data_IF_696345147999
#
_entry.id   IF_696345147999
#
_cell.length_a   1.000
_cell.length_b   1.000
_cell.length_c   1.000
_cell.angle_alpha   90.00
_cell.angle_beta   90.00
_cell.angle_gamma   90.00
#
_symmetry.space_group_name_H-M   'P 1'
#
loop_
_entity.id
_entity.type
_entity.pdbx_description
1 polymer ?
#
# COMPACT_ATOMS: atom_id res chain seq x y z
N UNK A 1 10.18 -4.65 14.89
CA UNK A 1 9.29 -4.76 16.57
C UNK A 1 8.87 -5.96 16.62
N UNK A 2 8.74 -6.68 17.91
CA UNK A 2 8.05 -7.87 17.42
C UNK A 2 6.18 -7.54 18.54
N UNK A 3 5.44 -8.51 17.72
CA UNK A 3 3.99 -8.10 17.96
C UNK A 3 3.39 -9.53 18.63
N UNK A 4 2.62 -9.96 19.08
CA UNK A 4 2.14 -11.31 19.45
C UNK A 4 0.98 -10.79 18.64
N UNK A 5 0.16 -12.09 18.04
CA UNK A 5 -1.34 -12.45 17.13
C UNK A 5 -2.16 -12.68 18.17
N UNK A 6 -2.95 -11.48 18.47
CA UNK A 6 -4.24 -11.81 19.47
C UNK A 6 -5.37 -11.90 19.10
N UNK A 7 -6.06 -11.74 18.39
CA UNK A 7 -7.04 -11.85 17.67
C UNK A 7 -6.89 -12.09 15.69
N UNK A 8 -7.73 -13.13 15.45
CA UNK A 8 -8.47 -13.31 14.46
C UNK A 8 -9.63 -13.11 13.97
N UNK A 9 -10.22 -11.94 13.18
CA UNK A 9 -11.50 -11.57 13.18
C UNK A 9 -11.89 -11.94 11.75
N UNK A 10 -13.30 -12.63 10.99
CA UNK A 10 -13.62 -12.94 10.16
C UNK A 10 -14.37 -11.38 9.58
N UNK A 11 -14.01 -10.45 9.04
CA UNK A 11 -14.51 -9.52 8.35
C UNK A 11 -15.28 -9.15 7.23
N UNK A 12 -15.00 -10.12 5.75
CA UNK A 12 -15.71 -10.52 4.94
C UNK A 12 -15.30 -12.00 3.93
N UNK A 13 -16.12 -12.26 3.03
CA UNK A 13 -15.83 -12.90 2.68
C UNK A 13 -14.13 -12.94 1.90
N UNK A 14 -13.38 -13.93 2.19
CA UNK A 14 -11.75 -13.43 1.75
C UNK A 14 -11.11 -12.53 2.74
N UNK A 15 -11.72 -11.58 3.79
CA UNK A 15 -11.21 -11.30 4.29
C UNK A 15 -10.71 -11.04 5.19
N UNK A 16 -10.02 -11.45 6.27
CA UNK A 16 -9.65 -11.29 8.12
C UNK A 16 -8.70 -10.42 8.49
N UNK A 17 -9.16 -9.58 9.13
CA UNK A 17 -8.86 -8.50 10.79
C UNK A 17 -7.76 -9.69 11.20
N UNK A 18 -6.68 -8.67 12.09
CA UNK A 18 -5.24 -9.41 12.92
C UNK A 18 -5.07 -8.70 13.50
N UNK A 19 -5.17 -8.72 14.80
CA UNK A 19 -5.43 -7.76 16.31
C UNK A 19 -3.61 -8.04 16.88
N UNK A 20 -2.42 -7.22 16.76
CA UNK A 20 -1.11 -7.25 16.83
C UNK A 20 -0.70 -6.52 18.20
N UNK A 21 -0.51 -6.71 18.92
CA UNK A 21 -0.56 -6.26 20.73
C UNK A 21 1.84 -6.52 20.65
N UNK A 22 1.93 -5.43 21.34
CA UNK A 22 3.31 -5.55 21.74
C UNK A 22 3.53 -6.92 22.80
N UNK A 23 5.08 -7.62 22.44
CA UNK A 23 5.19 -8.63 23.26
C UNK A 23 5.33 -8.39 24.71
N UNK A 24 5.89 -7.11 24.92
CA UNK A 24 6.57 -6.47 26.09
C UNK A 24 5.89 -6.05 26.92
N UNK A 25 4.58 -5.44 26.66
CA UNK A 25 3.62 -5.37 27.25
C UNK A 25 3.75 -3.55 27.55
N UNK A 26 4.36 -3.19 26.32
CA UNK A 26 3.53 -2.15 26.52
C UNK A 26 3.14 -1.18 25.46
N UNK A 27 3.25 -0.20 24.66
CA UNK A 27 2.22 0.52 24.06
C UNK A 27 2.94 0.53 22.48
N UNK A 28 2.12 -0.21 21.69
CA UNK A 28 2.66 0.23 19.89
C UNK A 28 3.07 1.18 19.79
N UNK A 29 4.40 2.01 18.52
CA UNK A 29 4.23 3.25 18.35
C UNK A 29 3.77 3.85 17.84
N UNK A 30 3.71 5.14 17.93
CA UNK A 30 2.23 5.65 17.28
C UNK A 30 2.37 6.04 15.87
N UNK A 31 1.25 6.20 15.34
CA UNK A 31 0.99 6.11 13.75
C UNK A 31 0.11 7.54 13.41
N UNK A 32 0.60 7.82 12.31
CA UNK A 32 -0.83 8.50 11.58
C UNK A 32 -1.98 7.99 10.78
N UNK A 33 -2.93 8.91 10.49
CA UNK A 33 -3.90 7.69 9.33
C UNK A 33 -2.93 7.42 8.78
N UNK A 34 -3.17 6.85 7.52
CA UNK A 34 -2.70 6.29 6.14
C UNK A 34 -1.49 5.56 6.29
N UNK A 35 -0.98 5.52 7.55
CA UNK A 35 0.40 4.39 7.79
C UNK A 35 -0.15 2.94 7.83
N UNK A 36 1.03 2.15 7.30
CA UNK A 36 0.89 0.94 7.17
C UNK A 36 2.41 0.02 7.84
N UNK A 37 2.62 -0.93 8.22
CA UNK A 37 3.35 -2.03 8.68
C UNK A 37 4.36 -2.72 8.10
N UNK A 38 4.81 -3.37 7.83
CA UNK A 38 5.69 -4.23 6.90
C UNK A 38 5.45 -5.51 8.14
N UNK A 39 5.23 -6.61 7.63
CA UNK A 39 5.45 -7.57 8.27
C UNK A 39 6.39 -9.11 7.49
N UNK A 40 7.04 -9.73 8.29
CA UNK A 40 7.67 -10.60 7.71
C UNK A 40 6.98 -11.84 7.76
N UNK A 41 6.99 -12.50 6.71
CA UNK A 41 6.42 -13.78 6.67
C UNK A 41 7.44 -14.89 6.45
N UNK A 42 8.31 -14.47 6.02
CA UNK A 42 9.86 -15.50 5.81
C UNK A 42 11.47 -14.98 5.64
N UNK A 43 11.92 -14.84 5.40
CA UNK A 43 13.43 -14.73 5.62
C UNK A 43 13.33 -14.03 4.36
N UNK A 44 14.07 -12.40 4.01
CA UNK A 44 13.74 -11.68 2.52
C UNK A 44 12.35 -11.53 2.56
N UNK A 45 11.25 -11.99 2.19
CA UNK A 45 9.96 -12.15 2.10
C UNK A 45 9.27 -11.41 3.59
N UNK A 46 8.80 -9.52 2.90
CA UNK A 46 7.78 -9.30 3.69
C UNK A 46 6.82 -8.66 3.10
N UNK A 47 5.70 -7.79 3.64
CA UNK A 47 4.20 -7.44 2.79
C UNK A 47 3.62 -6.44 3.73
N UNK A 48 3.47 -5.37 3.38
CA UNK A 48 2.86 -4.39 3.31
C UNK A 48 1.80 -4.16 3.79
N UNK A 49 0.63 -4.02 5.03
CA UNK A 49 -0.43 -3.78 5.51
C UNK A 49 -0.94 -1.97 5.77
N UNK A 50 -1.78 -1.79 5.37
CA UNK A 50 -2.09 -0.63 6.26
C UNK A 50 -3.21 -0.80 7.98
N UNK A 51 -2.23 0.33 8.60
CA UNK A 51 -3.24 0.52 10.05
C UNK A 51 -4.36 0.94 9.82
N UNK A 52 -4.85 -0.32 10.73
CA UNK A 52 -6.99 -0.12 10.63
C UNK A 52 -7.43 0.63 11.76
N UNK A 53 -7.13 0.57 13.06
CA UNK A 53 -7.71 0.95 14.12
C UNK A 53 -7.43 2.67 14.19
N UNK A 54 -8.11 2.81 15.22
CA UNK A 54 -7.75 4.42 15.77
C UNK A 54 -6.34 4.49 16.09
N UNK A 55 -5.78 5.94 15.51
CA UNK A 55 -4.02 5.97 15.92
C UNK A 55 -4.20 6.30 17.42
N UNK A 56 -5.11 7.40 18.14
CA UNK A 56 -5.49 6.68 19.71
C UNK A 56 -5.39 6.19 20.17
N UNK A 57 -5.36 4.78 19.72
CA UNK A 57 -5.34 3.38 20.14
C UNK A 57 -3.72 2.83 20.35
N UNK A 58 -3.14 2.87 20.90
CA UNK A 58 -1.38 2.40 21.18
C UNK A 58 -1.57 0.91 21.85
N UNK A 59 -2.25 0.40 22.59
CA UNK A 59 -2.15 -1.02 22.99
C UNK A 59 -2.51 -1.94 21.93
N UNK A 60 -2.62 -1.89 20.57
CA UNK A 60 -2.81 -2.67 19.42
C UNK A 60 -2.55 -2.28 18.07
N UNK A 61 -1.97 -2.73 17.22
CA UNK A 61 -2.61 -2.71 15.49
C UNK A 61 -3.49 -3.75 14.90
N UNK A 62 -4.20 -3.14 14.30
CA UNK A 62 -5.03 -3.82 13.85
C UNK A 62 -4.70 -3.70 12.31
N UNK A 63 -4.10 -5.27 11.43
CA UNK A 63 -3.98 -4.95 9.92
C UNK A 63 -5.31 -6.01 9.72
N UNK A 64 -5.94 -5.76 8.25
CA UNK A 64 -6.99 -6.41 7.29
C UNK A 64 -6.24 -6.89 6.13
N UNK A 65 -6.07 -8.50 6.07
CA UNK A 65 -5.81 -9.07 4.95
C UNK A 65 -6.73 -9.40 4.14
N UNK A 66 -6.51 -9.30 2.77
CA UNK A 66 -7.47 -9.86 1.49
C UNK A 66 -6.49 -11.20 1.15
N UNK A 67 -7.44 -12.17 0.94
CA UNK A 67 -6.90 -13.46 0.66
C UNK A 67 -7.01 -13.28 -1.06
N UNK A 68 -6.12 -12.79 -1.56
CA UNK A 68 -6.00 -12.84 -3.20
C UNK A 68 -6.03 -13.73 -3.51
N UNK A 69 -6.91 -13.92 -4.97
CA UNK A 69 -7.08 -15.46 -5.72
C UNK A 69 -5.50 -15.98 -6.32
N UNK A 70 -5.07 -14.71 -6.86
CA UNK A 70 -3.21 -14.62 -7.39
C UNK A 70 -2.67 -14.18 -6.53
N UNK A 71 -2.66 -15.06 -5.38
CA UNK A 71 -1.90 -14.41 -4.44
C UNK A 71 -0.45 -14.99 -4.75
N UNK A 72 0.61 -14.12 -4.76
CA UNK A 72 1.89 -14.58 -5.02
C UNK A 72 2.41 -15.39 -3.78
N UNK A 73 2.10 -15.98 -2.57
CA UNK A 73 1.96 -16.58 -1.53
C UNK A 73 1.80 -15.87 -0.33
N UNK A 74 1.91 -14.36 -0.25
CA UNK A 74 1.95 -13.63 1.07
C UNK A 74 0.54 -13.66 1.66
N UNK A 75 -0.77 -13.42 1.01
CA UNK A 75 -1.21 -13.47 1.72
C UNK A 75 -2.17 -14.64 1.86
N UNK A 76 -2.09 -15.56 1.01
CA UNK A 76 -2.09 -17.13 1.04
C UNK A 76 -1.72 -17.25 2.39
N UNK A 77 -0.34 -17.17 3.05
CA UNK A 77 0.13 -17.80 4.29
C UNK A 77 -0.37 -17.18 5.76
N UNK A 78 -0.61 -15.93 5.21
CA UNK A 78 -1.30 -15.12 6.45
C UNK A 78 -2.19 -15.95 6.63
N UNK A 79 -3.20 -16.10 5.84
CA UNK A 79 -4.82 -16.61 6.01
C UNK A 79 -4.76 -18.42 6.56
N UNK A 80 -4.02 -19.23 5.95
CA UNK A 80 -3.65 -20.74 6.21
C UNK A 80 -2.60 -20.91 7.25
N UNK A 81 -1.36 -20.01 8.23
CA UNK A 81 -0.29 -20.45 8.61
C UNK A 81 -0.46 -20.43 10.04
N UNK A 82 -1.00 -18.64 10.19
CA UNK A 82 -1.17 -17.60 10.67
C UNK A 82 -2.16 -18.06 12.09
N UNK A 83 -1.99 -18.08 13.33
CA UNK A 83 -2.79 -18.80 14.32
C UNK A 83 -2.23 -17.89 15.27
N UNK A 84 -3.78 -17.46 16.91
CA UNK A 84 -3.39 -16.91 17.66
C UNK A 84 -2.18 -16.79 18.54
N UNK A 85 -1.42 -16.09 19.35
CA UNK A 85 -0.24 -16.98 20.23
C UNK A 85 0.87 -16.66 19.58
N UNK A 86 0.92 -16.64 18.22
CA UNK A 86 2.18 -16.29 17.65
C UNK A 86 2.95 -15.28 17.62
N UNK A 87 4.30 -14.80 17.64
CA UNK A 87 4.99 -13.85 17.70
C UNK A 87 5.66 -13.86 16.39
N UNK A 88 5.60 -12.28 15.93
CA UNK A 88 5.41 -12.09 14.49
C UNK A 88 6.58 -10.69 14.24
N UNK A 89 7.42 -10.47 13.45
CA UNK A 89 8.33 -9.45 13.15
C UNK A 89 7.74 -8.42 12.09
N UNK A 90 7.41 -7.53 12.69
CA UNK A 90 6.81 -6.10 12.12
C UNK A 90 7.64 -4.91 12.30
N UNK A 91 7.64 -3.90 11.19
CA UNK A 91 8.37 -3.03 11.29
C UNK A 91 7.76 -1.91 12.24
N UNK A 92 8.59 -0.72 12.27
CA UNK A 92 7.90 0.29 12.83
C UNK A 92 6.84 1.18 11.67
N UNK A 93 5.68 1.66 11.88
CA UNK A 93 5.16 2.08 11.21
C UNK A 93 5.27 3.10 10.08
N UNK A 94 5.22 3.29 8.07
CA UNK A 94 5.39 4.29 7.59
C UNK A 94 4.46 4.57 7.04
N UNK A 95 4.09 5.85 6.60
CA UNK A 95 3.43 6.68 5.71
C UNK A 95 3.68 7.36 4.60
N UNK A 96 3.12 6.51 3.72
CA UNK A 96 2.97 7.13 2.45
C UNK A 96 1.69 7.57 1.64
N UNK A 97 0.94 7.60 2.70
CA UNK A 97 -0.47 8.12 2.30
C UNK A 97 -1.27 8.97 3.17
N UNK A 98 -0.43 10.22 3.91
CA UNK A 98 -0.49 10.86 4.84
C UNK A 98 -2.22 12.19 4.83
N UNK A 99 -2.46 12.34 5.74
CA UNK A 99 -4.18 12.81 5.91
C UNK A 99 -3.43 14.12 6.06
N UNK A 100 -4.04 15.01 5.44
CA UNK A 100 -4.28 16.45 5.43
C UNK A 100 -5.17 16.78 6.48
N UNK A 101 -5.09 17.24 7.61
CA UNK A 101 -5.70 17.30 9.15
C UNK A 101 -6.87 18.82 9.26
N UNK A 102 -5.82 20.00 8.09
CA UNK A 102 -6.58 20.82 8.13
C UNK A 102 -7.13 20.99 6.66
N UNK A 103 -7.74 20.13 6.13
CA UNK A 103 -8.53 20.12 4.99
C UNK A 103 -9.70 20.78 5.74
N UNK A 104 -10.54 21.58 4.42
CA UNK A 104 -11.98 22.03 4.51
C UNK A 104 -12.74 20.85 4.99
N UNK A 105 -12.79 20.13 3.53
CA UNK A 105 -13.31 19.10 3.23
C UNK A 105 -12.32 17.94 2.93
N UNK A 106 -13.20 16.57 3.43
CA UNK A 106 -12.03 15.36 2.85
C UNK A 106 -12.84 14.19 1.78
N UNK A 107 -13.13 14.21 1.37
CA UNK A 107 -13.51 12.59 -0.07
C UNK A 107 -12.77 11.79 0.23
N UNK A 108 -13.29 10.50 0.45
CA UNK A 108 -12.59 9.52 0.61
C UNK A 108 -13.39 8.29 -0.37
N UNK A 109 -12.59 7.91 -0.75
CA UNK A 109 -13.06 7.08 -2.41
C UNK A 109 -12.17 5.55 -2.55
N UNK A 110 -13.17 4.44 -1.77
CA UNK A 110 -12.29 3.06 -1.09
C UNK A 110 -13.00 1.74 -2.10
N UNK A 111 -12.17 1.51 -2.13
CA UNK A 111 -11.79 -0.43 -3.54
C UNK A 111 -11.82 -1.17 -2.85
N UNK A 112 -12.62 -2.03 -2.39
CA UNK A 112 -12.63 -3.19 -1.52
C UNK A 112 -11.82 -3.58 -0.14
N UNK A 113 -10.34 -4.04 -0.60
CA UNK A 113 -9.60 -3.57 0.55
C UNK A 113 -9.26 -2.40 1.10
N UNK A 114 -9.15 -1.74 -0.03
CA UNK A 114 -8.67 -0.27 0.37
C UNK A 114 -9.44 0.71 0.93
N UNK A 115 -10.69 0.42 1.72
CA UNK A 115 -11.06 0.67 2.99
C UNK A 115 -9.96 0.68 4.43
N UNK A 116 -9.19 0.30 4.22
CA UNK A 116 -8.16 -0.01 5.29
C UNK A 116 -7.62 1.24 6.05
N UNK A 117 -7.02 2.20 4.98
CA UNK A 117 -6.45 2.89 5.14
C UNK A 117 -7.42 4.10 5.68
N UNK A 118 -8.60 4.25 5.00
CA UNK A 118 -9.73 5.24 5.13
C UNK A 118 -10.12 5.16 6.68
N UNK A 119 -10.42 4.11 7.68
CA UNK A 119 -10.66 3.92 9.02
C UNK A 119 -10.19 5.03 10.03
N UNK A 120 -8.48 4.90 9.80
CA UNK A 120 -8.05 5.40 10.72
C UNK A 120 -8.09 7.37 10.42
N UNK A 121 -8.52 7.44 9.32
CA UNK A 121 -8.50 8.80 8.37
C UNK A 121 -10.08 9.36 9.12
N UNK A 122 -11.45 8.28 9.03
CA UNK A 122 -12.68 9.04 9.70
C UNK A 122 -12.13 9.11 11.33
N UNK A 123 -11.70 8.12 12.03
CA UNK A 123 -11.48 8.40 13.49
C UNK A 123 -10.87 10.02 13.31
N UNK A 124 -10.37 9.67 12.84
CA UNK A 124 -9.13 10.96 13.01
C UNK A 124 -9.97 12.48 12.51
N UNK A 125 -10.70 12.32 11.61
CA UNK A 125 -11.13 13.65 11.45
C UNK A 125 -12.73 13.59 12.24
N UNK A 126 -13.04 12.33 12.91
CA UNK A 126 -14.32 12.63 13.82
C UNK A 126 -13.91 13.21 14.99
N UNK A 127 -12.25 13.14 15.35
CA UNK A 127 -12.26 13.17 16.63
C UNK A 127 -11.71 15.13 16.52
N UNK A 128 -11.00 15.63 15.31
CA UNK A 128 -10.82 16.67 15.07
C UNK A 128 -12.05 17.64 14.29
N UNK A 129 -13.42 17.09 14.71
CA UNK A 129 -14.36 17.58 14.26
C UNK A 129 -14.64 18.30 12.45
N UNK A 130 -13.68 17.30 11.45
CA UNK A 130 -13.51 17.83 10.22
C UNK A 130 -14.67 17.48 9.72
N UNK A 131 -14.96 18.21 8.37
CA UNK A 131 -16.04 17.71 7.58
C UNK A 131 -15.45 16.61 6.54
N UNK A 132 -16.26 15.31 6.59
CA UNK A 132 -15.65 13.99 5.41
C UNK A 132 -16.80 13.43 4.69
N UNK A 133 -16.86 13.22 3.84
CA UNK A 133 -17.75 11.97 2.92
C UNK A 133 -16.73 10.45 2.59
N UNK A 134 -17.55 9.43 2.28
CA UNK A 134 -16.50 8.25 2.19
C UNK A 134 -17.73 7.40 1.38
N UNK A 135 -17.42 7.09 0.27
CA UNK A 135 -17.40 6.40 -0.99
C UNK A 135 -17.03 4.92 -1.41
N UNK A 136 -17.96 3.84 -1.33
CA UNK A 136 -16.88 2.85 -0.69
C UNK A 136 -17.72 1.97 -1.92
N UNK A 137 -16.95 1.56 -2.73
CA UNK A 137 -17.40 0.29 -3.39
C UNK A 137 -16.67 -1.38 -3.08
N UNK A 138 -17.28 -1.99 -3.19
CA UNK A 138 -17.10 -3.66 -3.13
C UNK A 138 -17.76 -4.61 -4.02
N UNK A 139 -17.59 -5.96 -4.30
CA UNK A 139 -17.96 -6.75 -5.72
C UNK A 139 -19.27 -6.93 -4.80
N UNK A 140 -19.82 -7.53 -3.74
CA UNK A 140 -20.67 -7.94 -3.03
C UNK A 140 -20.81 -7.52 -1.60
N UNK A 141 -21.95 -7.33 -1.11
CA UNK A 141 -22.01 -7.60 0.28
C UNK A 141 -21.32 -8.46 1.23
N UNK A 142 -21.26 -9.40 0.94
CA UNK A 142 -20.32 -10.62 1.89
C UNK A 142 -18.69 -10.15 1.64
N UNK A 143 -18.46 -9.73 0.53
CA UNK A 143 -17.18 -8.89 0.24
C UNK A 143 -16.82 -7.83 1.16
N UNK A 144 -17.78 -6.59 1.43
CA UNK A 144 -17.28 -5.65 1.80
C UNK A 144 -17.09 -5.70 3.45
N UNK A 145 -15.69 -5.34 3.48
CA UNK A 145 -15.19 -5.26 5.02
C UNK A 145 -15.33 -4.40 6.07
N UNK A 146 -15.94 -4.09 7.19
CA UNK A 146 -15.85 -2.99 8.40
C UNK A 146 -17.13 -2.59 7.83
N UNK A 147 -18.45 -2.88 6.91
CA UNK A 147 -19.75 -2.24 6.85
C UNK A 147 -20.30 -2.04 8.77
N UNK A 148 -20.18 -2.79 9.50
CA UNK A 148 -20.88 -2.83 10.90
C UNK A 148 -19.76 -1.55 11.20
N UNK A 149 -18.60 -0.92 10.85
CA UNK A 149 -17.81 -0.16 11.59
C UNK A 149 -18.97 1.48 10.69
N UNK A 150 -19.40 1.48 9.43
CA UNK A 150 -19.61 2.22 8.57
C UNK A 150 -21.39 2.62 9.00
N UNK A 151 -22.22 1.88 9.06
CA UNK A 151 -23.45 1.68 8.73
C UNK A 151 -24.27 2.95 9.75
N UNK A 152 -23.64 3.65 11.01
CA UNK A 152 -24.18 4.65 11.53
C UNK A 152 -23.94 5.78 11.19
N UNK A 153 -22.97 6.04 9.83
CA UNK A 153 -22.51 7.09 9.65
C UNK A 153 -23.46 7.74 8.08
N UNK A 154 -24.46 8.69 8.28
CA UNK A 154 -25.32 9.39 7.17
C UNK A 154 -24.35 9.89 5.84
N UNK A 155 -23.19 10.05 6.23
CA UNK A 155 -22.21 10.25 4.95
C UNK A 155 -20.92 9.41 4.64
N UNK A 156 -21.66 8.12 5.05
CA UNK A 156 -21.14 7.34 4.23
C UNK A 156 -22.00 6.35 2.92
N UNK A 157 -21.55 6.31 1.67
CA UNK A 157 -22.04 5.66 0.50
C UNK A 157 -21.44 4.50 0.25
N UNK A 158 -22.70 3.05 0.40
CA UNK A 158 -21.83 2.14 -0.31
C UNK A 158 -22.46 1.33 -1.15
N UNK A 159 -21.93 1.20 -2.09
CA UNK A 159 -22.03 0.56 -3.71
C UNK A 159 -21.45 -0.90 -3.83
N UNK A 160 -22.29 -1.53 -4.58
CA UNK A 160 -22.22 -3.13 -5.13
C UNK A 160 -21.82 -3.47 -6.06
N UNK A 161 -20.43 -3.64 -6.78
CA UNK A 161 -20.54 -3.48 -8.99
C UNK A 161 -20.86 -4.98 -9.41
N UNK A 162 -20.33 -5.50 -8.51
CA UNK A 162 -20.07 -7.20 -9.08
C UNK A 162 -21.48 -8.37 -8.71
N UNK A 163 -22.69 -7.79 -8.52
CA UNK A 163 -23.77 -8.46 -8.77
C UNK A 163 -24.73 -8.04 -9.68
N UNK A 164 -25.92 -8.61 -10.04
CA UNK A 164 -26.88 -8.63 -11.15
C UNK A 164 -27.54 -6.86 -10.20
N UNK A 165 -27.36 -5.98 -11.61
CA UNK A 165 -28.06 -4.34 -10.80
C UNK A 165 -26.89 -3.98 -10.47
N UNK A 166 -25.97 -4.50 -10.23
CA UNK A 166 -25.16 -3.90 -8.67
C UNK A 166 -24.74 -2.09 -9.59
N UNK A 167 -24.49 -1.20 -8.55
CA UNK A 167 -24.31 -0.05 -8.96
C UNK A 167 -22.51 0.62 -8.85
N UNK A 168 -22.33 0.64 -10.01
CA UNK A 168 -20.90 1.45 -10.08
C UNK A 168 -20.53 2.52 -9.34
N UNK A 169 -19.59 3.23 -8.69
CA UNK A 169 -19.18 4.71 -8.73
C UNK A 169 -19.25 5.74 -9.63
N UNK A 170 -19.47 6.69 -9.66
CA UNK A 170 -19.23 7.69 -10.87
C UNK A 170 -18.51 9.00 -10.09
N UNK A 171 -17.19 8.19 -10.19
CA UNK A 171 -15.87 9.19 -9.84
C UNK A 171 -15.92 10.32 -10.54
N UNK A 172 -16.15 10.58 -11.55
CA UNK A 172 -16.35 11.98 -12.22
C UNK A 172 -17.89 12.80 -12.01
N UNK A 173 -18.30 12.21 -11.28
CA UNK A 173 -19.72 12.95 -10.29
C UNK A 173 -19.21 13.41 -8.76
N UNK A 174 -18.76 12.49 -8.19
CA UNK A 174 -18.21 12.82 -7.02
C UNK A 174 -16.92 13.81 -7.11
N UNK A 175 -16.25 13.75 -7.97
CA UNK A 175 -15.39 14.97 -8.34
C UNK A 175 -15.77 16.21 -8.53
N UNK A 176 -16.93 16.41 -9.46
CA UNK A 176 -17.84 17.25 -9.74
C UNK A 176 -18.06 17.76 -8.50
N UNK A 177 -19.00 17.08 -7.64
CA UNK A 177 -19.72 17.33 -6.52
C UNK A 177 -19.02 17.56 -5.83
N UNK A 178 -17.72 17.61 -5.37
CA UNK A 178 -16.87 17.63 -3.92
C UNK A 178 -16.50 19.11 -3.98
N UNK A 179 -16.12 20.21 -3.18
CA UNK A 179 -15.67 21.41 -3.30
C UNK A 179 -14.08 21.49 -3.57
N UNK A 180 -14.33 22.62 -4.55
CA UNK A 180 -12.92 22.97 -4.90
C UNK A 180 -11.58 22.78 -4.44
N UNK A 181 -11.60 23.36 -3.16
CA UNK A 181 -10.51 23.10 -1.90
C UNK A 181 -10.65 21.76 -1.03
N UNK A 182 -11.48 20.77 -1.63
CA UNK A 182 -11.52 19.47 -1.23
C UNK A 182 -9.90 19.00 -1.01
N UNK A 183 -10.06 17.72 -0.05
CA UNK A 183 -8.75 16.52 -0.80
C UNK A 183 -9.13 14.91 -0.72
N UNK A 184 -9.02 14.77 -1.72
CA UNK A 184 -9.78 13.79 -2.09
C UNK A 184 -8.53 12.33 -2.34
N UNK A 185 -8.91 11.36 -1.46
CA UNK A 185 -8.66 9.89 -1.08
C UNK A 185 -8.93 9.07 -1.64
N UNK A 186 -7.72 7.87 -2.74
CA UNK A 186 -8.31 7.21 -3.36
C UNK A 186 -7.66 6.26 -3.17
N UNK A 187 -8.18 4.64 -2.72
CA UNK A 187 -7.63 3.77 -2.42
C UNK A 187 -8.33 2.39 -3.02
N UNK A 188 -7.69 1.75 -3.96
CA UNK A 188 -8.55 0.58 -3.96
C UNK A 188 -8.00 -0.20 -5.90
N UNK A 189 -8.68 -1.17 -6.19
CA UNK A 189 -8.22 -1.44 -7.44
C UNK A 189 -7.71 -0.55 -8.80
N UNK A 190 -6.36 -1.23 -9.26
CA UNK A 190 -5.92 -0.31 -10.23
C UNK A 190 -6.49 0.03 -11.58
N UNK A 191 -7.81 -0.38 -11.89
CA UNK A 191 -8.76 0.34 -13.05
C UNK A 191 -9.35 1.21 -12.47
N UNK A 192 -10.13 1.52 -10.91
CA UNK A 192 -10.35 2.43 -10.26
C UNK A 192 -9.60 3.44 -10.13
N UNK A 193 -8.25 3.51 -9.43
CA UNK A 193 -7.31 4.31 -9.57
C UNK A 193 -6.78 4.82 -10.70
N UNK A 194 -6.76 4.29 -11.94
CA UNK A 194 -6.57 5.05 -13.09
C UNK A 194 -7.72 5.66 -13.44
N UNK A 195 -8.93 5.24 -13.54
CA UNK A 195 -9.91 6.18 -13.72
C UNK A 195 -10.22 6.85 -13.08
N UNK A 196 -10.00 7.30 -11.41
CA UNK A 196 -9.80 8.46 -10.83
C UNK A 196 -8.65 9.12 -10.94
N UNK A 197 -7.41 9.50 -11.77
CA UNK A 197 -6.33 9.71 -12.42
C UNK A 197 -6.67 10.49 -13.23
N UNK A 198 -7.65 9.58 -14.45
CA UNK A 198 -7.93 10.43 -15.53
C UNK A 198 -9.10 10.80 -15.47
N UNK A 199 -9.74 11.44 -14.21
CA UNK A 199 -10.75 11.69 -14.36
C UNK A 199 -10.09 13.26 -14.11
N UNK A 200 -9.07 13.84 -13.55
CA UNK A 200 -7.82 15.08 -13.19
C UNK A 200 -9.02 15.65 -12.28
N UNK A 201 -10.07 15.46 -11.76
CA UNK A 201 -10.98 16.42 -10.83
C UNK A 201 -11.08 17.93 -10.70
N UNK A 202 -10.46 18.11 -11.81
CA UNK A 202 -9.51 20.11 -11.84
C UNK A 202 -8.69 20.26 -10.38
N UNK A 203 -8.33 19.36 -9.90
CA UNK A 203 -7.58 19.72 -7.95
C UNK A 203 -6.42 20.55 -8.23
N UNK A 204 -6.28 21.38 -7.05
CA UNK A 204 -5.00 21.54 -7.00
C UNK A 204 -3.81 20.82 -6.31
N UNK A 205 -2.49 21.21 -7.21
CA UNK A 205 -1.61 20.33 -6.95
C UNK A 205 -1.63 19.73 -5.23
N UNK A 206 -1.01 18.41 -4.91
CA UNK A 206 -1.31 17.65 -3.90
C UNK A 206 -2.95 17.88 -2.69
N UNK A 207 -4.20 18.09 -3.68
CA UNK A 207 -5.50 17.97 -3.46
C UNK A 207 -5.72 16.63 -3.60
N UNK A 208 -5.17 15.83 -4.49
CA UNK A 208 -5.46 14.17 -5.12
C UNK A 208 -4.66 13.24 -4.07
N UNK A 209 -5.05 12.39 -3.59
CA UNK A 209 -3.89 11.71 -3.10
C UNK A 209 -4.42 9.61 -2.97
N UNK A 210 -3.30 9.10 -3.79
CA UNK A 210 -3.57 7.86 -3.95
C UNK A 210 -2.65 7.01 -3.26
N UNK A 211 -3.12 5.41 -2.99
CA UNK A 211 -2.52 4.30 -2.28
C UNK A 211 -3.19 3.27 -3.32
N UNK A 212 -1.58 3.11 -4.06
CA UNK A 212 -1.92 1.68 -4.51
C UNK A 212 -1.72 0.31 -3.73
N UNK A 213 -2.24 -0.57 -3.44
CA UNK A 213 -2.20 -1.94 -3.07
C UNK A 213 -1.49 -2.80 -3.88
N UNK A 214 -1.47 -2.43 -5.03
CA UNK A 214 -0.73 -3.64 -6.10
C UNK A 214 -0.41 -2.47 -7.58
N UNK A 215 0.82 -3.28 -7.50
CA UNK A 215 0.95 -2.42 -9.04
C UNK A 215 0.81 -3.59 -10.41
N UNK A 216 -0.18 -2.60 -11.31
CA UNK A 216 -0.07 -3.48 -12.72
C UNK A 216 0.63 -3.28 -13.65
N UNK A 217 1.83 -2.88 -13.02
CA UNK A 217 2.99 -2.53 -14.14
C UNK A 217 3.85 -3.20 -14.53
N UNK A 218 3.87 -3.65 -15.74
CA UNK A 218 4.90 -4.52 -15.88
C UNK A 218 6.73 -4.59 -15.55
N UNK A 219 6.35 -5.78 -14.74
CA UNK A 219 7.78 -5.97 -14.32
C UNK A 219 9.41 -6.21 -15.62
N UNK A 220 10.24 -5.50 -14.72
CA UNK A 220 11.36 -5.78 -15.78
C UNK A 220 12.05 -6.39 -15.83
N UNK A 221 11.35 -7.38 -16.28
CA UNK A 221 12.45 -8.93 -16.78
C UNK A 221 13.40 -9.03 -18.07
N UNK A 222 13.44 -7.75 -19.20
CA UNK A 222 14.06 -8.11 -20.26
C UNK A 222 15.85 -8.79 -19.75
N UNK A 223 16.12 -8.42 -18.99
CA UNK A 223 17.62 -8.72 -18.60
C UNK A 223 18.73 -7.54 -19.25
N UNK A 224 20.06 -8.51 -19.36
CA UNK A 224 20.91 -8.06 -20.40
C UNK A 224 21.60 -7.03 -19.91
N UNK A 225 21.88 -6.70 -18.70
CA UNK A 225 22.56 -5.58 -18.22
C UNK A 225 23.20 -5.75 -17.31
N UNK A 226 24.16 -5.45 -16.22
CA UNK A 226 24.86 -5.30 -15.42
C UNK A 226 24.77 -4.63 -13.84
N UNK A 227 25.04 -4.86 -12.99
CA UNK A 227 24.64 -3.96 -11.85
C UNK A 227 26.23 -3.97 -11.35
N UNK A 228 26.48 -3.15 -10.78
CA UNK A 228 28.16 -2.32 -10.23
C UNK A 228 27.72 -1.58 -8.69
N UNK A 229 27.87 -2.75 -7.99
CA UNK A 229 27.49 -2.16 -6.50
C UNK A 229 28.63 -1.48 -6.10
N UNK A 230 28.87 -0.60 -5.89
CA UNK A 230 29.59 0.72 -5.54
C UNK A 230 30.47 0.64 -3.70
N UNK A 231 29.71 0.05 -3.14
CA UNK A 231 29.84 -0.07 -1.83
C UNK A 231 31.05 -1.95 -1.85
N UNK A 232 30.11 -2.38 -2.27
CA UNK A 232 31.24 -4.29 -2.12
C UNK A 232 31.72 -4.42 -3.26
N UNK A 233 31.84 -3.53 -4.42
CA UNK A 233 32.36 -3.66 -5.24
C UNK A 233 32.32 -4.97 -6.34
N UNK A 234 30.73 -5.64 -6.08
CA UNK A 234 30.68 -7.06 -6.71
C UNK A 234 30.10 -6.11 -8.09
N UNK A 235 30.02 -7.19 -8.95
CA UNK A 235 29.34 -7.05 -10.35
C UNK A 235 28.56 -7.92 -10.42
N UNK A 236 27.01 -7.65 -10.46
CA UNK A 236 26.07 -8.88 -11.08
C UNK A 236 25.59 -9.04 -12.37
N UNK A 237 25.09 -9.63 -13.14
CA UNK A 237 24.11 -9.97 -13.99
C UNK A 237 23.03 -10.15 -13.63
N UNK A 238 22.72 -9.37 -14.40
CA UNK A 238 20.76 -9.34 -14.72
C UNK A 238 20.56 -10.33 -15.67
N UNK A 239 19.87 -11.32 -15.41
CA UNK A 239 19.83 -12.18 -16.80
C UNK A 239 18.09 -12.29 -17.38
N UNK A 240 17.86 -12.85 -18.58
CA UNK A 240 16.57 -12.41 -18.79
C UNK A 240 15.10 -13.49 -18.50
N UNK A 241 14.21 -12.43 -17.87
CA UNK A 241 13.43 -13.58 -17.01
C UNK A 241 14.13 -13.18 -15.70
N UNK A 242 15.06 -12.70 -15.34
CA UNK A 242 14.78 -11.94 -13.68
C UNK A 242 14.95 -10.94 -13.93
N UNK A 243 14.36 -10.48 -12.23
CA UNK A 243 14.22 -8.66 -11.40
C UNK A 243 15.69 -8.36 -11.82
N UNK A 244 16.05 -7.25 -11.44
CA UNK A 244 16.98 -6.95 -10.63
C UNK A 244 17.21 -7.52 -8.89
N UNK A 245 15.96 -6.89 -8.01
CA UNK A 245 15.86 -7.95 -6.91
C UNK A 245 16.26 -9.16 -6.76
N UNK A 246 16.02 -9.93 -7.79
CA UNK A 246 16.23 -11.36 -7.81
C UNK A 246 17.78 -11.99 -7.74
N UNK A 247 18.12 -11.04 -8.96
CA UNK A 247 19.51 -11.12 -8.82
C UNK A 247 20.79 -10.60 -7.75
N UNK A 248 20.18 -9.58 -7.06
CA UNK A 248 20.88 -8.88 -5.92
C UNK A 248 20.95 -10.27 -4.53
N UNK A 249 19.55 -10.55 -4.56
CA UNK A 249 19.54 -11.65 -3.27
C UNK A 249 20.01 -12.92 -4.06
N UNK A 250 19.90 -13.33 -5.19
CA UNK A 250 20.92 -14.48 -5.72
C UNK A 250 22.42 -14.63 -5.32
N UNK A 251 22.67 -13.60 -5.42
CA UNK A 251 24.24 -12.76 -5.15
C UNK A 251 24.72 -12.08 -3.90
N UNK A 252 23.58 -12.71 -3.43
CA UNK A 252 23.79 -12.90 -1.66
C UNK A 252 23.92 -11.05 -1.01
N UNK A 253 23.00 -10.31 -1.37
CA UNK A 253 23.28 -8.73 -1.21
C UNK A 253 21.92 -8.83 -0.17
N UNK A 254 22.53 -8.11 0.83
CA UNK A 254 21.30 -8.18 1.93
C UNK A 254 20.74 -6.63 1.36
N UNK A 255 19.16 -6.67 0.89
CA UNK A 255 18.55 -5.23 0.44
C UNK A 255 17.33 -5.71 0.93
N UNK A 256 16.68 -4.42 1.58
CA UNK A 256 15.30 -4.64 2.11
C UNK A 256 14.27 -4.98 0.86
N UNK A 257 13.08 -5.71 0.91
CA UNK A 257 12.15 -5.82 0.07
C UNK A 257 11.09 -5.85 0.88
N UNK A 258 9.92 -5.58 0.43
CA UNK A 258 8.48 -5.60 0.84
C UNK A 258 7.53 -6.26 -0.20
N UNK A 259 6.70 -4.96 -0.77
CA UNK A 259 5.82 -5.71 -1.38
C UNK A 259 6.17 -6.28 -2.98
N UNK A 260 7.72 -5.86 -3.51
CA UNK A 260 8.21 -6.34 -4.10
C UNK A 260 7.49 -5.95 -5.52
N UNK A 261 6.31 -5.44 -5.72
CA UNK A 261 5.40 -4.56 -6.26
C UNK A 261 5.90 -2.31 -7.03
N UNK A 262 6.87 -2.51 -6.66
CA UNK A 262 7.20 -0.84 -6.78
C UNK A 262 6.24 0.25 -6.19
N UNK A 263 5.78 -0.47 -4.90
CA UNK A 263 4.80 0.81 -4.29
C UNK A 263 5.16 1.00 -3.20
N UNK A 264 5.61 0.10 -1.97
CA UNK A 264 5.93 0.75 -0.57
C UNK A 264 7.06 1.27 -0.34
N UNK A 265 8.02 1.84 -1.39
CA UNK A 265 9.83 2.25 -1.24
C UNK A 265 10.31 1.40 -0.77
N UNK A 266 10.43 -0.07 0.25
CA UNK A 266 11.48 -0.88 0.95
C UNK A 266 12.62 -0.83 0.65
N UNK A 267 12.91 -1.30 -1.21
CA UNK A 267 13.52 -1.53 -2.18
C UNK A 267 14.48 -0.13 -2.81
N UNK A 268 14.26 0.94 -2.24
CA UNK A 268 14.82 1.61 -2.79
C UNK A 268 16.29 1.68 -2.82
N UNK A 269 16.84 2.17 -3.29
CA UNK A 269 18.24 2.08 -4.35
C UNK A 269 18.99 3.57 -4.92
N UNK A 270 20.11 3.80 -4.27
CA UNK A 270 20.40 5.29 -4.50
C UNK A 270 21.16 4.78 -5.83
N UNK A 271 21.10 5.27 -7.12
CA UNK A 271 21.79 5.02 -8.46
C UNK A 271 23.00 6.09 -8.41
N UNK A 272 24.02 5.61 -8.31
CA UNK A 272 25.54 6.90 -8.93
C UNK A 272 25.68 6.66 -10.13
N UNK A 273 25.15 5.88 -11.32
CA UNK A 273 25.54 5.81 -12.91
C UNK A 273 24.49 5.07 -13.61
N UNK A 274 24.50 5.50 -14.61
CA UNK A 274 23.34 4.75 -15.70
C UNK A 274 22.01 5.40 -16.17
N UNK A 275 21.43 4.92 -16.22
CA UNK A 275 19.63 5.63 -16.59
C UNK A 275 18.70 4.09 -16.26
N UNK A 276 18.15 4.20 -14.77
CA UNK A 276 16.97 3.43 -14.76
C UNK A 276 16.05 3.30 -15.96
N UNK A 277 15.94 1.93 -16.41
CA UNK A 277 14.12 1.42 -16.62
C UNK A 277 13.14 1.80 -15.43
N UNK A 278 12.39 2.95 -14.93
CA UNK A 278 11.34 2.91 -13.72
C UNK A 278 10.13 2.54 -14.24
N UNK A 279 9.71 1.55 -13.53
CA UNK A 279 8.18 0.63 -13.63
C UNK A 279 7.58 0.96 -12.00
N UNK A 280 8.14 1.80 -11.49
CA UNK A 280 7.16 1.81 -10.15
C UNK A 280 6.53 3.00 -10.15
N UNK A 281 5.54 2.85 -8.58
CA UNK A 281 4.51 3.97 -8.47
C UNK A 281 4.78 4.56 -7.65
N UNK A 282 5.89 4.36 -6.29
CA UNK A 282 6.79 5.21 -5.54
C UNK A 282 7.03 6.62 -5.84
N UNK A 283 8.29 6.44 -7.08
CA UNK A 283 8.86 7.42 -6.95
C UNK A 283 7.87 9.04 -7.96
N UNK A 284 7.99 10.09 -7.93
CA UNK A 284 7.44 10.61 -8.35
C UNK A 284 8.20 10.81 -9.65
N UNK A 285 7.20 11.73 -10.96
CA UNK A 285 7.86 11.89 -12.33
C UNK A 285 9.41 12.63 -12.37
N UNK A 286 9.36 13.41 -11.38
CA UNK A 286 10.56 14.27 -10.49
C UNK A 286 11.96 13.40 -10.56
N UNK A 287 10.79 12.60 -9.79
CA UNK A 287 12.38 11.72 -8.75
C UNK A 287 12.69 10.38 -10.55
N UNK A 288 11.78 10.11 -10.48
CA UNK A 288 12.20 9.23 -12.23
C UNK A 288 13.14 10.46 -13.11
N UNK A 289 12.74 11.39 -13.44
CA UNK A 289 13.24 12.11 -14.06
C UNK A 289 14.92 12.03 -13.73
N UNK A 290 15.12 12.53 -12.23
CA UNK A 290 16.42 12.64 -11.75
C UNK A 290 17.75 11.51 -12.13
N UNK A 291 16.77 10.28 -11.85
CA UNK A 291 17.72 9.19 -11.96
C UNK A 291 18.32 8.59 -11.00
N UNK A 292 18.52 9.77 -9.99
CA UNK A 292 18.99 9.21 -8.62
C UNK A 292 18.86 8.68 -7.92
N UNK A 293 17.56 7.41 -7.78
CA UNK A 293 17.28 6.14 -7.39
C UNK A 293 16.57 5.15 -8.01
N UNK A 294 16.01 4.53 -7.58
CA UNK A 294 15.91 3.34 -7.97
C UNK A 294 14.75 2.13 -7.54
N UNK A 295 13.60 1.91 -7.37
CA UNK A 295 12.93 0.46 -6.96
C UNK A 295 13.28 -0.61 -7.95
N UNK A 296 14.36 -1.78 -7.30
CA UNK A 296 15.12 -2.52 -7.43
C UNK A 296 14.16 -3.77 -7.52
N UNK A 297 12.94 -4.16 -7.01
CA UNK A 297 12.08 -5.10 -7.22
C UNK A 297 11.17 -5.18 -8.50
N UNK A 298 11.00 -3.82 -9.55
CA UNK A 298 9.93 -3.77 -10.57
C UNK A 298 10.86 -3.27 -11.70
N UNK A 299 11.81 -2.62 -11.16
CA UNK A 299 12.35 -1.55 -12.40
C UNK A 299 13.69 -2.23 -13.08
N UNK A 300 14.40 -2.25 -14.30
CA UNK A 300 14.94 -2.02 -14.89
C UNK A 300 16.04 -1.20 -15.13
N UNK A 301 16.99 -1.66 -16.21
CA UNK A 301 17.85 -0.62 -16.69
C UNK A 301 17.66 -0.28 -18.46
N UNK A 302 17.92 0.93 -18.88
CA UNK A 302 18.07 1.21 -20.36
C UNK A 302 19.82 1.65 -20.57
N UNK A 303 20.78 1.02 -19.86
CA UNK A 303 21.59 1.31 -20.10
C UNK A 303 22.45 -0.08 -20.09
N UNK A 304 23.75 -0.26 -20.28
CA UNK A 304 24.52 -1.64 -19.93
C UNK A 304 24.42 -2.16 -18.95
N UNK A 305 24.79 -1.05 -18.10
CA UNK A 305 25.24 -1.06 -16.99
C UNK A 305 24.65 -0.10 -15.43
N UNK A 306 23.94 -0.17 -14.65
CA UNK A 306 23.30 0.73 -13.47
C UNK A 306 24.98 0.79 -11.80
N UNK A 307 24.85 1.74 -11.93
CA UNK A 307 25.97 1.99 -10.80
C UNK A 307 24.92 2.09 -9.42
N UNK A 308 24.97 1.16 -8.62
CA UNK A 308 24.35 1.30 -7.16
C UNK A 308 24.85 1.37 -5.73
N UNK A 309 24.59 2.31 -5.23
CA UNK A 309 25.08 2.86 -3.57
C UNK A 309 25.16 1.69 -2.76
N UNK A 310 25.25 0.44 -3.02
CA UNK A 310 25.41 -0.73 -2.51
C UNK A 310 26.60 -1.83 -2.32
#
# INVERSE_FOLDING_TARGET
MRARLKNIRWEAEGINSYILEPVDGGLMPAFEPGAHVDVQLAPGLARSYSLVNDPAIRGYYEIAVHHAIDSRGGSRHIHEQWRVGQILDISDPKNNFPMVEDASHTVMIAGGIGITPMLPMIARLEKLGRSWELHYVAASPDRAAYVDRLSDHDRVEIAYDGIPGGRRLDLAAICAAAPADAHLYCCGPGGMLNAFVATNCDRPKGHAHIEYFSAETEVATEGGYTLELAKSGKTISVDEGETMLDALLSAGVDIGFACAEGICGTCEVRVLGGVPDHRDHFLTDEDKAANTSIMVCCSGSKTATLVLDI
#
